data_IF_528500260890
#
_entry.id   IF_528500260890
#
_cell.length_a   1.000
_cell.length_b   1.000
_cell.length_c   1.000
_cell.angle_alpha   90.00
_cell.angle_beta   90.00
_cell.angle_gamma   90.00
#
_symmetry.space_group_name_H-M   'P 1'
#
loop_
_entity.id
_entity.type
_entity.pdbx_description
1 polymer ?
#
# COMPACT_ATOMS: atom_id res chain seq x y z
N UNK A 1 -15.12 -5.09 -50.97
CA UNK A 1 -14.19 -4.86 -50.62
C UNK A 1 -13.84 -4.73 -49.08
N UNK A 2 -13.42 -5.86 -48.76
CA UNK A 2 -13.53 -5.81 -47.00
C UNK A 2 -12.78 -4.86 -46.26
N UNK A 3 -13.51 -3.46 -45.32
CA UNK A 3 -12.92 -2.60 -44.49
C UNK A 3 -12.31 -3.52 -43.44
N UNK A 4 -10.91 -4.05 -43.58
CA UNK A 4 -10.19 -4.52 -42.31
C UNK A 4 -10.10 -3.29 -41.17
N UNK A 5 -10.60 -3.20 -39.88
CA UNK A 5 -10.87 -2.25 -38.82
C UNK A 5 -9.33 -3.02 -38.27
N UNK A 6 -8.23 -2.21 -38.86
CA UNK A 6 -7.12 -1.33 -38.29
C UNK A 6 -7.45 -1.08 -36.42
N UNK A 7 -7.20 -2.03 -35.80
CA UNK A 7 -6.90 -1.81 -34.31
C UNK A 7 -5.88 -1.04 -34.07
N UNK A 8 -5.69 -0.03 -33.60
CA UNK A 8 -4.23 0.23 -33.08
C UNK A 8 -3.88 -0.61 -32.25
N UNK A 9 -2.65 -1.43 -32.37
CA UNK A 9 -2.02 -2.24 -32.06
C UNK A 9 -0.74 -1.70 -30.94
N UNK A 10 -1.02 -1.02 -30.02
CA UNK A 10 -0.26 -0.10 -29.09
C UNK A 10 1.29 -1.00 -29.38
N UNK A 11 2.26 -0.27 -29.93
CA UNK A 11 3.39 -0.92 -29.87
C UNK A 11 3.87 -1.47 -28.91
N UNK A 12 4.81 -2.27 -28.62
CA UNK A 12 4.83 -3.32 -27.31
C UNK A 12 6.04 -2.92 -26.32
N UNK A 13 7.10 -1.35 -27.14
CA UNK A 13 7.49 -0.81 -26.33
C UNK A 13 6.32 0.40 -24.88
N UNK A 14 5.19 0.67 -25.59
CA UNK A 14 4.38 0.93 -24.60
C UNK A 14 3.98 0.30 -23.50
N UNK A 15 3.72 -1.08 -23.91
CA UNK A 15 2.90 -1.83 -22.65
C UNK A 15 3.85 -1.92 -21.98
N UNK A 16 5.10 -2.27 -22.13
CA UNK A 16 6.65 -3.00 -21.54
C UNK A 16 6.54 -1.08 -20.61
N UNK A 17 6.88 0.06 -21.22
CA UNK A 17 6.92 0.81 -20.55
C UNK A 17 6.00 1.12 -19.44
N UNK A 18 4.68 1.31 -19.65
CA UNK A 18 3.74 0.83 -18.75
C UNK A 18 3.81 -0.05 -17.45
N UNK A 19 3.79 -1.36 -17.68
CA UNK A 19 4.47 -2.35 -16.86
C UNK A 19 5.51 -1.88 -15.73
N UNK A 20 7.20 -1.12 -16.50
CA UNK A 20 7.58 -1.40 -15.51
C UNK A 20 7.51 0.50 -14.45
N UNK A 21 6.65 1.25 -14.99
CA UNK A 21 6.30 2.57 -14.53
C UNK A 21 5.60 1.86 -13.17
N UNK A 22 4.32 1.06 -13.75
CA UNK A 22 3.22 0.57 -12.40
C UNK A 22 3.98 -0.29 -11.78
N UNK A 23 5.51 -1.00 -11.84
CA UNK A 23 5.81 -1.94 -11.35
C UNK A 23 6.49 -0.98 -10.09
N UNK A 24 7.45 0.04 -10.58
CA UNK A 24 7.68 1.13 -9.64
C UNK A 24 7.40 1.77 -8.91
N UNK A 25 6.02 2.18 -9.38
CA UNK A 25 5.08 2.79 -8.39
C UNK A 25 4.47 1.94 -7.26
N UNK A 26 4.32 0.74 -7.66
CA UNK A 26 3.62 -0.12 -6.62
C UNK A 26 4.98 -0.86 -5.61
N UNK A 27 6.45 -0.35 -5.81
CA UNK A 27 6.73 -1.39 -4.90
C UNK A 27 7.27 0.37 -4.25
N UNK A 28 6.91 1.41 -4.86
CA UNK A 28 7.38 3.02 -3.90
C UNK A 28 6.03 2.65 -2.79
N UNK A 29 5.02 2.63 -3.30
CA UNK A 29 3.69 2.66 -2.35
C UNK A 29 3.69 1.38 -1.24
N UNK A 30 4.82 0.51 -1.47
CA UNK A 30 4.57 -0.92 -1.06
C UNK A 30 5.45 -0.73 0.37
N UNK A 31 6.95 0.04 -0.32
CA UNK A 31 8.04 1.15 1.06
C UNK A 31 7.38 1.60 2.16
N UNK A 32 6.29 2.83 1.09
CA UNK A 32 6.09 4.05 1.68
C UNK A 32 4.57 2.98 2.64
N UNK A 33 4.04 2.46 2.34
CA UNK A 33 3.53 1.41 3.25
C UNK A 33 3.81 0.59 4.52
N UNK A 34 5.45 -0.08 4.06
CA UNK A 34 5.82 -0.45 5.23
C UNK A 34 6.73 0.83 6.30
N UNK A 35 6.91 2.13 5.73
CA UNK A 35 7.77 2.74 6.56
C UNK A 35 5.99 3.12 7.49
N UNK A 36 5.33 3.62 7.06
CA UNK A 36 3.64 4.01 7.35
C UNK A 36 3.55 2.65 8.65
N UNK A 37 3.64 1.92 8.78
CA UNK A 37 3.15 0.45 9.29
C UNK A 37 4.40 0.88 10.60
N UNK A 38 5.35 1.36 10.59
CA UNK A 38 6.91 0.76 11.32
C UNK A 38 6.50 2.50 12.08
N UNK A 39 5.97 3.25 11.53
CA UNK A 39 6.05 4.48 12.41
C UNK A 39 4.90 4.45 13.26
N UNK A 40 3.58 3.38 12.59
CA UNK A 40 2.25 3.78 13.37
C UNK A 40 3.02 2.55 15.09
N UNK A 41 3.79 1.33 14.66
CA UNK A 41 4.04 0.75 15.59
C UNK A 41 4.79 1.29 16.88
N UNK A 42 6.00 2.21 16.26
CA UNK A 42 6.62 2.96 16.90
C UNK A 42 6.10 4.04 18.30
N UNK A 43 5.15 4.41 17.06
CA UNK A 43 4.38 5.74 17.74
C UNK A 43 3.56 4.81 18.82
N UNK A 44 2.57 3.24 18.89
CA UNK A 44 2.15 2.94 19.73
C UNK A 44 2.92 2.45 20.55
N UNK A 45 4.19 2.03 20.62
CA UNK A 45 4.89 1.51 21.79
C UNK A 45 5.48 2.36 22.38
N UNK A 46 4.89 4.09 22.09
CA UNK A 46 5.42 5.14 22.76
C UNK A 46 4.45 5.27 24.59
N UNK A 47 2.87 5.23 23.71
CA UNK A 47 1.63 5.08 24.73
C UNK A 47 1.68 4.10 25.94
N UNK A 48 1.05 4.46 26.70
CA UNK A 48 1.14 3.33 28.06
C UNK A 48 -0.45 2.41 27.69
N UNK A 49 -0.33 1.12 28.12
CA UNK A 49 -1.73 0.29 28.48
C UNK A 49 -3.07 1.31 28.57
N UNK A 50 -2.91 2.46 29.51
CA UNK A 50 -4.02 2.83 29.74
C UNK A 50 -4.86 4.39 29.23
N UNK A 51 -3.46 4.57 28.22
CA UNK A 51 -3.50 5.15 27.01
C UNK A 51 -4.21 4.80 25.73
N UNK A 52 -3.82 3.53 25.56
CA UNK A 52 -4.48 2.73 24.35
C UNK A 52 -5.76 1.73 24.89
N UNK A 53 -6.15 1.67 26.20
CA UNK A 53 -7.29 1.62 26.06
C UNK A 53 -8.46 2.33 26.36
N UNK A 54 -7.63 3.81 26.28
CA UNK A 54 -8.31 5.46 25.90
C UNK A 54 -9.27 5.43 24.78
N UNK A 55 -8.18 4.81 23.97
CA UNK A 55 -8.53 5.30 22.27
C UNK A 55 -9.25 3.95 21.95
N UNK A 56 -9.84 3.00 23.02
CA UNK A 56 -10.28 1.83 22.40
C UNK A 56 -9.69 0.15 21.76
N UNK A 57 -8.43 0.56 22.46
CA UNK A 57 -8.01 -0.61 22.08
C UNK A 57 -6.98 -1.27 23.29
N UNK A 58 -7.79 -1.55 24.00
CA UNK A 58 -7.56 -2.11 25.69
C UNK A 58 -7.46 -3.54 25.42
N UNK A 59 -7.74 -4.24 24.38
CA UNK A 59 -7.74 -5.59 24.13
C UNK A 59 -6.58 -6.51 23.09
N UNK A 60 -6.11 -5.28 22.31
CA UNK A 60 -5.30 -5.24 21.23
C UNK A 60 -4.06 -5.22 21.29
N UNK A 61 -3.41 -6.55 21.16
CA UNK A 61 -2.27 -5.78 20.52
C UNK A 61 -1.06 -5.46 19.61
N UNK A 62 -0.23 -4.63 20.09
CA UNK A 62 0.30 -3.27 19.31
C UNK A 62 0.55 -3.25 17.54
N UNK A 63 0.40 -4.77 17.46
CA UNK A 63 1.50 -5.62 16.60
C UNK A 63 -0.78 -6.14 15.87
N UNK A 64 -1.87 -6.14 16.15
CA UNK A 64 -3.25 -5.90 15.97
C UNK A 64 -3.88 -5.01 15.64
N UNK A 65 -3.48 -3.77 16.52
CA UNK A 65 -3.84 -2.28 16.31
C UNK A 65 -3.40 -1.90 14.81
N UNK A 66 -1.76 -2.04 14.91
CA UNK A 66 -0.72 -1.95 13.45
C UNK A 66 -1.44 -2.37 12.12
N UNK A 67 -2.32 -3.61 11.89
CA UNK A 67 -2.96 -4.30 11.16
C UNK A 67 -4.19 -3.41 10.88
N UNK A 68 -5.10 -3.37 11.49
CA UNK A 68 -6.23 -2.60 11.96
C UNK A 68 -6.12 -0.99 10.87
N UNK A 69 -5.43 -0.31 11.66
CA UNK A 69 -5.04 1.06 11.26
C UNK A 69 -4.49 1.18 9.83
N UNK A 70 -3.96 -0.05 8.97
CA UNK A 70 -2.95 0.04 7.70
C UNK A 70 -3.96 -0.96 6.65
N UNK A 71 -5.03 -1.69 7.54
CA UNK A 71 -6.42 -1.53 6.36
C UNK A 71 -7.22 -0.57 6.05
#
# INVERSE_FOLDING_TARGET
MAIAPNAPVAPFGAIAALRIVTAVESAIASVHAHLRRRRTIAALRRLTPAQLADIGFADMTIEEIAETLNR
#
